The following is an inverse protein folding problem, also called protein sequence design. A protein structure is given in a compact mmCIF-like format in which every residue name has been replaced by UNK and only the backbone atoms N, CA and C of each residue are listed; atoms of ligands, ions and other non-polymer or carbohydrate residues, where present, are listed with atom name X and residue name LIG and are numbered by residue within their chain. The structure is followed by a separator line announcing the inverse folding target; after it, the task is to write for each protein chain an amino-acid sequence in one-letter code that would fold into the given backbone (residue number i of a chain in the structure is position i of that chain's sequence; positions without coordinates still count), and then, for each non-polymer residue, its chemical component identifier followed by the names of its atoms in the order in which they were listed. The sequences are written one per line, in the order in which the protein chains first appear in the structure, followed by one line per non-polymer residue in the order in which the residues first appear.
data_IF_308842996867
#
_entry.id   IF_308842996867
#
_cell.length_a   1.000
_cell.length_b   1.000
_cell.length_c   1.000
_cell.angle_alpha   90.00
_cell.angle_beta   90.00
_cell.angle_gamma   90.00
#
_symmetry.space_group_name_H-M   'P 1'
#
loop_
_entity.id
_entity.type
_entity.pdbx_description
1 polymer ?
#
# COMPACT_ATOMS: atom_id res chain seq x y z
N UNK A 1 -24.46 -31.07 -23.46
CA UNK A 1 -25.26 -30.42 -22.43
C UNK A 1 -24.03 -30.65 -21.21
N UNK A 2 -23.23 -31.86 -21.09
CA UNK A 2 -22.15 -32.41 -19.95
C UNK A 2 -20.95 -31.66 -20.58
N UNK A 3 -20.68 -31.10 -21.42
CA UNK A 3 -18.74 -30.35 -22.08
C UNK A 3 -19.36 -29.06 -21.47
N UNK A 4 -20.75 -28.34 -21.74
CA UNK A 4 -21.05 -26.72 -21.45
C UNK A 4 -20.87 -26.67 -20.14
N UNK A 5 -21.40 -27.59 -19.09
CA UNK A 5 -21.17 -27.62 -17.78
C UNK A 5 -20.10 -27.51 -17.28
N UNK A 6 -19.16 -28.54 -17.45
CA UNK A 6 -17.58 -28.61 -17.38
C UNK A 6 -16.78 -27.47 -17.65
N UNK A 7 -17.18 -26.68 -18.82
CA UNK A 7 -16.39 -25.60 -19.42
C UNK A 7 -16.98 -24.38 -18.34
N UNK A 8 -18.19 -24.68 -18.16
CA UNK A 8 -18.83 -23.45 -17.49
C UNK A 8 -18.14 -23.55 -15.53
N UNK A 9 -17.73 -24.53 -15.24
CA UNK A 9 -17.24 -24.80 -13.95
C UNK A 9 -16.00 -24.61 -13.70
N UNK A 10 -14.85 -24.84 -14.89
CA UNK A 10 -13.47 -24.65 -15.28
C UNK A 10 -13.23 -22.96 -15.09
N UNK A 11 -14.19 -22.40 -16.11
CA UNK A 11 -14.04 -20.89 -16.23
C UNK A 11 -14.62 -20.01 -14.93
N UNK A 12 -15.59 -21.06 -14.21
CA UNK A 12 -15.68 -20.25 -12.36
C UNK A 12 -14.77 -20.17 -11.70
N UNK A 13 -14.20 -21.52 -11.37
CA UNK A 13 -12.88 -22.08 -10.70
C UNK A 13 -11.73 -20.67 -10.86
N UNK A 14 -11.11 -20.87 -12.43
CA UNK A 14 -10.54 -19.61 -12.72
C UNK A 14 -11.09 -18.43 -12.44
N UNK A 15 -11.74 -17.81 -12.20
CA UNK A 15 -12.07 -16.78 -12.08
C UNK A 15 -12.50 -16.54 -10.13
N UNK A 16 -12.41 -17.33 -9.78
CA UNK A 16 -12.58 -17.09 -8.32
C UNK A 16 -10.83 -17.69 -7.96
N UNK A 17 -10.18 -18.13 -8.44
CA UNK A 17 -8.07 -17.91 -7.90
C UNK A 17 -8.07 -16.79 -8.39
N UNK A 18 -8.64 -16.16 -9.40
CA UNK A 18 -8.02 -14.84 -9.52
C UNK A 18 -8.42 -13.59 -9.04
N UNK A 19 -9.57 -14.05 -8.54
CA UNK A 19 -9.85 -12.85 -7.34
C UNK A 19 -9.52 -13.82 -6.41
N UNK A 20 -8.99 -14.46 -5.59
CA UNK A 20 -8.43 -14.97 -4.42
C UNK A 20 -6.77 -14.24 -4.26
N UNK A 21 -5.68 -14.53 -5.92
CA UNK A 21 -5.35 -13.68 -6.12
C UNK A 21 -4.63 -12.25 -6.10
N UNK A 22 -5.77 -11.84 -6.49
CA UNK A 22 -6.05 -10.24 -6.52
C UNK A 22 -6.11 -9.69 -5.28
N UNK A 23 -6.87 -10.27 -4.44
CA UNK A 23 -6.89 -9.89 -3.05
C UNK A 23 -6.21 -9.95 -1.99
N UNK A 24 -4.91 -11.14 -1.99
CA UNK A 24 -3.66 -11.34 -1.89
C UNK A 24 -2.52 -10.45 -2.11
N UNK A 25 -2.58 -9.95 -3.51
CA UNK A 25 -2.08 -9.14 -4.22
C UNK A 25 -2.22 -7.72 -3.52
N UNK A 26 -3.61 -7.46 -3.57
CA UNK A 26 -4.13 -5.61 -2.81
C UNK A 26 -3.54 -6.19 -1.35
N UNK A 27 -3.73 -7.06 -0.24
CA UNK A 27 -3.02 -7.40 1.22
C UNK A 27 -1.80 -7.13 1.29
N UNK A 28 -0.73 -7.49 0.00
CA UNK A 28 0.39 -7.55 0.39
C UNK A 28 0.84 -6.18 -0.24
N UNK A 29 -0.03 -4.94 -0.80
CA UNK A 29 0.05 -3.68 -1.03
C UNK A 29 0.04 -3.08 0.22
N UNK A 30 0.00 -3.34 1.21
CA UNK A 30 -0.29 -2.62 2.16
C UNK A 30 0.08 -1.50 3.39
N UNK A 31 1.31 -0.89 2.29
CA UNK A 31 1.40 0.23 3.31
C UNK A 31 1.26 1.32 1.99
N UNK A 32 0.26 1.55 1.59
CA UNK A 32 -0.19 2.87 0.56
C UNK A 32 1.16 2.52 -0.75
N UNK A 33 1.23 2.02 -1.03
CA UNK A 33 2.18 1.70 -2.58
C UNK A 33 3.38 1.60 -2.04
N UNK A 34 4.00 1.80 -1.00
CA UNK A 34 5.74 1.21 -0.89
C UNK A 34 5.66 -0.20 -0.33
N UNK A 35 6.81 -1.13 -1.70
CA UNK A 35 6.96 -1.95 -1.87
C UNK A 35 8.71 -2.23 -1.16
N UNK A 36 9.06 -3.27 -0.16
CA UNK A 36 10.25 -3.38 0.20
C UNK A 36 10.41 -4.65 1.16
N UNK A 37 11.59 -5.51 1.13
CA UNK A 37 11.36 -6.60 1.80
C UNK A 37 12.82 -6.58 2.60
N UNK A 38 13.74 -5.62 2.25
CA UNK A 38 15.06 -5.35 3.42
C UNK A 38 14.68 -4.89 4.35
N UNK A 39 15.94 -5.46 5.03
CA UNK A 39 15.78 -4.87 6.25
C UNK A 39 16.11 -2.82 6.46
N UNK A 40 16.53 -2.42 5.87
CA UNK A 40 16.74 -0.91 5.93
C UNK A 40 15.17 -0.48 5.51
N UNK A 41 14.10 -1.45 4.83
CA UNK A 41 12.73 -0.57 4.67
C UNK A 41 11.81 -1.06 5.44
N UNK A 42 11.94 -2.48 6.11
CA UNK A 42 11.38 -2.94 7.26
C UNK A 42 11.61 -1.86 8.53
N UNK A 43 13.03 -1.40 8.80
CA UNK A 43 12.67 -0.22 9.55
C UNK A 43 12.30 0.98 9.26
N UNK A 44 12.07 1.42 7.92
CA UNK A 44 11.18 2.69 7.98
C UNK A 44 9.77 1.93 8.17
N UNK A 45 9.51 1.12 7.46
CA UNK A 45 7.78 1.14 8.10
C UNK A 45 7.64 0.70 9.46
N UNK A 46 8.71 0.43 10.70
CA UNK A 46 8.67 0.31 12.10
C UNK A 46 8.63 1.75 12.18
N UNK A 47 9.25 2.85 11.56
CA UNK A 47 9.41 3.72 11.93
C UNK A 47 7.75 4.45 11.72
N UNK A 48 7.47 4.49 10.68
CA UNK A 48 5.99 5.16 10.32
C UNK A 48 5.16 4.78 11.20
N UNK A 49 4.91 3.62 11.31
CA UNK A 49 4.04 2.75 12.42
C UNK A 49 4.24 3.42 14.17
N UNK A 50 5.49 3.69 14.53
CA UNK A 50 6.00 4.45 15.78
C UNK A 50 5.40 5.78 15.79
N UNK A 51 5.64 6.86 14.83
CA UNK A 51 5.20 7.69 14.58
C UNK A 51 3.81 8.36 14.13
N UNK A 52 3.25 7.71 13.60
CA UNK A 52 1.91 8.17 12.93
C UNK A 52 0.83 8.50 13.66
N UNK A 53 0.74 7.85 15.02
CA UNK A 53 0.26 8.32 16.22
C UNK A 53 0.13 10.02 16.34
N UNK A 54 1.46 10.65 16.60
CA UNK A 54 2.02 11.67 16.81
C UNK A 54 1.75 13.21 16.15
N UNK A 55 1.51 14.25 16.79
CA UNK A 55 1.13 15.28 16.37
C UNK A 55 2.16 16.20 16.09
N UNK A 56 3.85 15.54 16.08
CA UNK A 56 4.73 16.03 15.99
C UNK A 56 5.03 16.52 14.10
N UNK A 57 5.80 17.48 14.30
CA UNK A 57 6.02 18.20 12.20
C UNK A 57 7.08 16.51 12.13
N UNK A 58 6.84 16.09 11.01
CA UNK A 58 7.83 14.90 10.13
C UNK A 58 8.67 15.24 9.19
N UNK A 59 10.02 15.32 9.34
CA UNK A 59 11.11 15.22 8.32
C UNK A 59 11.23 13.98 7.43
N UNK A 60 10.95 13.79 6.13
CA UNK A 60 11.37 12.48 5.33
C UNK A 60 12.55 13.23 4.33
N UNK A 61 13.51 12.57 4.31
CA UNK A 61 14.57 12.58 3.61
C UNK A 61 15.45 11.40 2.80
N UNK A 62 15.74 11.94 1.44
CA UNK A 62 16.25 10.87 0.58
C UNK A 62 16.14 11.23 -0.60
N UNK A 63 16.80 10.91 -1.57
CA UNK A 63 17.39 11.10 -3.01
C UNK A 63 15.99 11.40 -3.88
N UNK A 64 16.42 11.92 -4.44
CA UNK A 64 15.12 11.88 -5.75
C UNK A 64 14.38 10.44 -6.31
N UNK A 65 13.22 10.24 -6.36
CA UNK A 65 12.27 8.97 -6.64
C UNK A 65 12.77 8.31 -5.62
N UNK A 66 12.76 8.24 -4.13
CA UNK A 66 12.83 7.41 -3.01
C UNK A 66 11.77 6.97 -2.84
N UNK A 67 10.41 7.70 -3.51
CA UNK A 67 9.63 7.34 -2.56
C UNK A 67 8.67 8.10 -1.49
N UNK A 68 9.39 9.28 -1.07
CA UNK A 68 9.40 9.97 0.02
C UNK A 68 7.89 10.48 0.20
N UNK A 69 7.35 11.08 -0.83
CA UNK A 69 5.67 11.23 -0.80
C UNK A 69 4.84 10.08 -0.52
N UNK A 70 5.27 8.66 -0.97
CA UNK A 70 4.54 7.23 -0.35
C UNK A 70 4.76 7.25 1.04
N UNK A 71 5.84 7.60 1.78
CA UNK A 71 6.16 7.68 2.82
C UNK A 71 5.02 8.83 3.72
N UNK A 72 5.14 9.87 3.17
CA UNK A 72 4.11 10.89 3.89
C UNK A 72 2.63 10.78 3.38
N UNK A 73 2.29 9.72 2.79
CA UNK A 73 0.77 9.28 2.64
C UNK A 73 0.60 7.91 3.68
N UNK A 74 1.54 7.06 3.73
CA UNK A 74 1.17 6.26 4.58
C UNK A 74 1.88 6.28 5.60
N UNK A 75 1.82 7.63 6.40
CA UNK A 75 2.11 8.38 7.44
C UNK A 75 0.51 8.76 8.09
N UNK A 76 0.29 9.83 6.92
CA UNK A 76 -1.49 10.43 7.29
C UNK A 76 -2.37 9.44 7.03
N UNK A 77 -2.64 7.91 6.33
CA UNK A 77 -3.14 6.65 6.56
C UNK A 77 -3.30 6.27 7.79
N UNK A 78 -2.34 5.72 8.20
CA UNK A 78 -1.73 5.40 9.72
C UNK A 78 -2.61 6.58 10.67
N UNK A 79 -2.61 7.17 10.71
CA UNK A 79 -2.78 8.44 11.46
C UNK A 79 -4.21 8.52 11.91
N UNK A 80 -4.37 9.33 13.26
CA UNK A 80 -5.81 9.58 13.20
C UNK A 80 -6.27 10.40 12.64
N UNK A 81 -5.42 11.21 11.65
CA UNK A 81 -6.39 11.88 10.30
C UNK A 81 -6.69 11.11 9.27
N UNK A 82 -6.57 10.40 8.99
CA UNK A 82 -6.54 9.13 7.85
C UNK A 82 -7.60 9.72 7.27
N UNK A 83 -8.44 10.15 7.42
CA UNK A 83 -10.02 10.39 7.07
C UNK A 83 -10.41 11.71 6.87
N UNK A 84 -9.19 12.72 6.99
CA UNK A 84 -9.10 13.93 6.41
C UNK A 84 -8.17 13.85 5.23
N UNK A 85 -8.58 15.03 4.47
CA UNK A 85 -7.89 15.06 3.29
C UNK A 85 -6.58 15.41 3.38
N UNK A 86 -5.52 14.91 2.49
CA UNK A 86 -4.27 14.86 2.74
C UNK A 86 -3.76 15.91 0.99
N UNK A 87 -3.08 16.54 1.81
CA UNK A 87 -2.14 17.82 0.42
C UNK A 87 -1.14 17.87 0.64
N UNK A 88 -0.83 17.32 -0.90
CA UNK A 88 0.55 17.47 -0.95
C UNK A 88 1.22 18.68 -1.73
N UNK A 89 2.03 19.35 -1.64
CA UNK A 89 2.54 20.01 -2.36
C UNK A 89 4.03 19.93 -2.59
N UNK A 90 4.24 20.45 -3.78
CA UNK A 90 5.84 20.14 -4.01
C UNK A 90 6.38 21.83 -4.39
N UNK A 91 7.40 21.74 -3.51
CA UNK A 91 7.84 23.07 -3.08
C UNK A 91 9.03 23.34 -4.58
N UNK A 92 9.45 22.51 -5.56
CA UNK A 92 10.20 22.58 -6.63
C UNK A 92 10.26 23.66 -7.90
N UNK A 93 9.93 24.23 -7.37
CA UNK A 93 9.35 25.97 -8.29
C UNK A 93 10.37 26.33 -8.45
#
# INVERSE_FOLDING_TARGET
VIFTVQKAAERKAILDRNRQLEGMIEAQQSFEGLIGQGAKMQEVFRLIEGVAYSSATILVQGESGTGKELVARALHYKSPRRDRPFIAINCSA
#
